data_IF_530326204785
#
_entry.id   IF_530326204785
#
_cell.length_a   1.000
_cell.length_b   1.000
_cell.length_c   1.000
_cell.angle_alpha   90.00
_cell.angle_beta   90.00
_cell.angle_gamma   90.00
#
_symmetry.space_group_name_H-M   'P 1'
#
loop_
_entity.id
_entity.type
_entity.pdbx_description
1 polymer ?
#
# COMPACT_ATOMS: atom_id res chain seq x y z
N UNK A 1 66.36 -25.09 -12.78
CA UNK A 1 66.32 -24.94 -14.27
C UNK A 1 65.88 -23.22 -14.10
N UNK A 2 66.20 -22.28 -14.00
CA UNK A 2 67.08 -21.63 -14.95
C UNK A 2 65.68 -21.09 -16.21
N UNK A 3 65.10 -19.82 -16.21
CA UNK A 3 65.50 -18.33 -16.54
C UNK A 3 64.37 -17.11 -16.39
N UNK A 4 64.18 -16.34 -16.31
CA UNK A 4 64.90 -15.05 -16.39
C UNK A 4 65.07 -14.55 -17.66
N UNK A 5 64.23 -13.26 -17.81
CA UNK A 5 64.59 -11.99 -18.64
C UNK A 5 63.07 -11.18 -19.16
N UNK A 6 62.81 -10.03 -18.59
CA UNK A 6 62.92 -9.00 -18.25
C UNK A 6 63.56 -7.89 -19.51
N UNK A 7 62.93 -6.92 -19.81
CA UNK A 7 64.04 -5.96 -20.45
C UNK A 7 63.78 -5.50 -21.83
N UNK A 8 63.39 -4.22 -22.31
CA UNK A 8 63.68 -2.80 -22.39
C UNK A 8 62.88 -1.57 -22.73
N UNK A 9 62.28 -0.66 -22.96
CA UNK A 9 62.55 0.25 -22.78
C UNK A 9 62.73 1.28 -24.16
N UNK A 10 62.50 2.66 -24.21
CA UNK A 10 63.08 3.68 -25.26
C UNK A 10 61.99 4.21 -25.67
N UNK A 11 61.43 5.40 -25.15
CA UNK A 11 61.55 7.10 -25.65
C UNK A 11 61.86 7.21 -26.95
N UNK A 12 61.23 8.60 -27.13
CA UNK A 12 61.75 9.92 -27.46
C UNK A 12 60.64 10.88 -28.19
N UNK A 13 60.86 12.17 -27.31
CA UNK A 13 60.23 13.75 -28.00
C UNK A 13 60.30 13.62 -29.01
N UNK A 14 60.02 15.34 -29.25
CA UNK A 14 59.82 16.63 -30.02
C UNK A 14 59.03 16.77 -31.30
N UNK A 15 58.13 17.58 -31.82
CA UNK A 15 58.52 18.67 -31.41
C UNK A 15 57.31 19.90 -32.07
N UNK A 16 57.06 21.02 -31.74
CA UNK A 16 55.86 22.02 -32.13
C UNK A 16 56.76 22.62 -33.40
N UNK A 17 55.46 23.14 -34.40
CA UNK A 17 55.64 24.18 -34.57
C UNK A 17 54.32 24.56 -35.51
N UNK A 18 54.27 25.95 -35.82
CA UNK A 18 53.03 26.57 -35.89
C UNK A 18 53.34 27.37 -37.38
N UNK A 19 51.87 27.29 -38.35
CA UNK A 19 52.00 28.40 -39.16
C UNK A 19 53.01 28.89 -40.27
N UNK A 20 52.31 29.71 -41.27
CA UNK A 20 51.12 30.51 -42.07
C UNK A 20 51.17 30.05 -43.41
N UNK A 21 49.85 30.13 -43.92
CA UNK A 21 49.23 31.70 -45.00
C UNK A 21 49.94 31.46 -46.18
N UNK A 22 49.48 31.96 -47.15
CA UNK A 22 49.82 32.39 -48.56
C UNK A 22 48.32 32.84 -49.24
N UNK A 23 47.44 33.77 -49.51
CA UNK A 23 46.54 34.24 -50.16
C UNK A 23 47.35 34.53 -51.65
N UNK A 24 46.85 35.39 -52.94
CA UNK A 24 45.93 36.65 -52.91
C UNK A 24 44.97 36.22 -54.00
N UNK A 25 43.93 37.26 -54.43
CA UNK A 25 43.82 38.91 -55.87
C UNK A 25 42.77 39.44 -55.07
N UNK A 26 42.92 40.76 -55.34
CA UNK A 26 42.02 41.92 -54.99
C UNK A 26 41.24 42.74 -55.96
N UNK A 27 40.39 43.37 -55.59
CA UNK A 27 40.24 44.55 -56.61
C UNK A 27 39.03 45.62 -55.75
N UNK A 28 39.20 47.02 -56.02
CA UNK A 28 39.57 48.44 -55.29
C UNK A 28 37.67 48.77 -55.64
N UNK A 29 37.51 50.02 -54.56
CA UNK A 29 36.58 50.66 -55.09
C UNK A 29 35.32 51.33 -54.75
N UNK A 30 34.88 52.27 -53.91
CA UNK A 30 35.13 53.41 -53.04
C UNK A 30 33.65 53.31 -51.88
N UNK A 31 34.02 54.57 -51.11
CA UNK A 31 33.77 55.26 -49.99
C UNK A 31 32.50 55.18 -49.89
N UNK A 32 31.36 55.22 -48.90
CA UNK A 32 29.92 55.46 -48.39
C UNK A 32 30.37 56.55 -47.57
N UNK A 33 29.27 57.38 -47.94
CA UNK A 33 28.77 58.89 -46.94
C UNK A 33 28.00 58.60 -45.69
N UNK A 34 28.74 58.94 -44.45
CA UNK A 34 27.73 59.13 -43.05
C UNK A 34 26.58 59.31 -43.38
N UNK A 35 26.03 58.50 -42.45
CA UNK A 35 24.32 58.85 -42.51
C UNK A 35 23.91 59.26 -40.72
N UNK A 36 22.89 60.07 -40.92
CA UNK A 36 22.63 60.84 -39.49
C UNK A 36 21.52 60.02 -38.78
N UNK A 37 21.51 60.25 -37.17
CA UNK A 37 21.40 59.45 -35.98
C UNK A 37 19.88 58.87 -36.17
N UNK A 38 19.53 58.39 -36.34
CA UNK A 38 18.03 57.44 -36.32
C UNK A 38 17.98 57.40 -34.47
N UNK A 39 16.29 57.53 -33.97
CA UNK A 39 15.72 57.16 -33.06
C UNK A 39 15.81 56.03 -32.94
N UNK A 40 15.53 55.48 -31.59
CA UNK A 40 15.42 54.20 -30.95
C UNK A 40 14.23 53.64 -31.55
N UNK A 41 14.16 52.51 -32.32
CA UNK A 41 12.95 51.49 -32.59
C UNK A 41 12.48 51.31 -30.71
N UNK A 42 10.86 51.34 -31.30
CA UNK A 42 10.28 50.74 -30.00
C UNK A 42 10.04 49.27 -29.95
N UNK A 43 10.53 48.39 -29.40
CA UNK A 43 10.08 47.22 -29.27
C UNK A 43 8.33 46.84 -28.64
N UNK A 44 7.88 46.62 -29.72
CA UNK A 44 6.68 46.22 -28.96
C UNK A 44 6.73 44.74 -28.65
N UNK A 45 6.56 44.65 -26.70
CA UNK A 45 6.17 43.43 -26.32
C UNK A 45 4.97 42.83 -26.77
N UNK A 46 5.81 41.55 -26.95
CA UNK A 46 4.55 40.40 -27.37
C UNK A 46 3.62 40.12 -25.78
N UNK A 47 2.59 40.19 -26.40
CA UNK A 47 0.98 39.75 -25.07
C UNK A 47 1.81 38.47 -24.32
N UNK A 48 1.66 39.12 -23.39
CA UNK A 48 1.99 37.71 -21.95
C UNK A 48 0.82 36.49 -22.23
N UNK A 49 1.34 35.28 -22.60
CA UNK A 49 0.13 34.24 -22.14
C UNK A 49 -0.15 34.38 -20.87
N UNK A 50 -1.36 34.65 -20.88
CA UNK A 50 -2.30 34.09 -19.49
C UNK A 50 -1.85 32.89 -19.14
N UNK A 51 -1.18 32.52 -18.25
CA UNK A 51 -1.32 30.72 -18.05
C UNK A 51 -2.67 30.36 -17.82
N UNK A 52 -3.27 29.61 -18.76
CA UNK A 52 -4.07 28.87 -18.59
C UNK A 52 -4.01 27.80 -16.44
N UNK A 53 -5.74 28.35 -16.29
CA UNK A 53 -5.34 27.52 -15.00
C UNK A 53 -5.17 26.07 -15.07
N UNK A 54 -4.38 25.48 -14.37
CA UNK A 54 -3.70 24.35 -14.58
C UNK A 54 -5.41 23.33 -14.44
N UNK A 55 -5.46 22.59 -14.97
CA UNK A 55 -6.65 21.86 -15.11
C UNK A 55 -6.65 20.72 -13.50
N UNK A 56 -7.16 20.91 -12.85
CA UNK A 56 -7.15 20.22 -11.77
C UNK A 56 -7.03 18.29 -11.96
N UNK A 57 -5.87 18.40 -11.54
CA UNK A 57 -5.21 16.40 -11.49
C UNK A 57 -6.15 15.66 -11.39
N UNK A 58 -7.11 14.67 -12.48
CA UNK A 58 -8.40 13.72 -11.18
C UNK A 58 -7.03 13.07 -10.48
N UNK A 59 -7.49 13.27 -9.12
CA UNK A 59 -6.95 12.23 -8.23
C UNK A 59 -7.63 10.70 -8.36
N UNK A 60 -6.26 10.03 -9.11
CA UNK A 60 -6.42 8.55 -9.25
C UNK A 60 -7.33 7.26 -7.79
N UNK A 61 -7.42 5.96 -8.55
CA UNK A 61 -7.48 5.00 -7.57
C UNK A 61 -6.49 4.58 -7.83
N UNK A 62 -5.33 4.22 -6.84
CA UNK A 62 -4.09 3.43 -6.62
C UNK A 62 -4.32 1.95 -5.93
N UNK A 63 -4.50 1.02 -6.92
CA UNK A 63 -4.51 -0.47 -6.64
C UNK A 63 -3.27 -0.32 -5.60
N UNK A 64 -3.30 -1.28 -4.14
CA UNK A 64 -2.16 -1.51 -3.00
C UNK A 64 -2.27 -2.44 -2.31
N UNK A 65 -0.92 -3.56 -2.04
CA UNK A 65 -1.18 -4.35 -1.35
C UNK A 65 -0.08 -3.73 -0.23
N UNK A 66 -0.52 -4.35 1.10
CA UNK A 66 -0.21 -3.66 2.44
C UNK A 66 0.62 -4.97 3.08
N UNK A 67 0.20 -6.39 2.70
CA UNK A 67 0.86 -7.38 3.68
C UNK A 67 1.20 -8.33 2.82
N UNK A 68 2.67 -8.93 2.48
CA UNK A 68 3.07 -9.65 1.25
C UNK A 68 4.78 -10.68 2.40
N UNK A 69 4.50 -11.38 1.94
CA UNK A 69 6.12 -11.88 2.40
C UNK A 69 7.15 -12.40 0.98
N UNK A 70 8.25 -12.49 1.68
CA UNK A 70 9.51 -12.99 0.95
C UNK A 70 9.98 -13.83 1.14
N UNK A 71 10.98 -14.92 0.85
CA UNK A 71 12.54 -15.05 1.44
C UNK A 71 13.15 -14.58 2.34
N UNK A 72 12.66 -13.54 2.61
CA UNK A 72 13.25 -12.51 3.84
C UNK A 72 12.20 -13.18 5.34
N UNK A 73 11.50 -13.63 4.87
CA UNK A 73 10.54 -14.21 5.85
C UNK A 73 10.93 -15.81 5.99
N UNK A 74 10.98 -16.46 7.39
CA UNK A 74 11.36 -18.20 7.57
C UNK A 74 10.24 -18.37 6.89
N UNK A 75 9.35 -18.52 6.34
CA UNK A 75 8.17 -19.14 5.86
C UNK A 75 7.72 -18.62 3.91
N UNK A 76 8.48 -17.92 3.89
CA UNK A 76 8.75 -17.66 2.22
C UNK A 76 9.27 -18.10 1.58
N UNK A 77 9.51 -18.35 0.15
CA UNK A 77 10.32 -18.95 -0.56
C UNK A 77 10.75 -18.04 -1.97
N UNK A 78 10.43 -17.12 -1.99
CA UNK A 78 10.71 -15.98 -3.90
C UNK A 78 10.95 -15.08 -2.59
N UNK A 79 12.11 -14.75 -3.44
CA UNK A 79 13.23 -13.51 -3.55
C UNK A 79 12.21 -12.20 -3.73
N UNK A 80 12.30 -11.21 -3.37
CA UNK A 80 11.90 -9.90 -3.00
C UNK A 80 11.39 -8.87 -4.56
N UNK A 81 12.57 -9.13 -5.27
CA UNK A 81 11.97 -8.59 -6.76
C UNK A 81 10.73 -9.57 -7.58
N UNK A 82 11.30 -10.41 -7.31
CA UNK A 82 9.69 -11.65 -7.81
C UNK A 82 8.66 -11.08 -7.41
N UNK A 83 8.76 -11.19 -5.79
CA UNK A 83 7.78 -10.85 -5.80
C UNK A 83 6.89 -9.51 -5.99
N UNK A 84 7.65 -8.77 -6.17
CA UNK A 84 7.42 -7.04 -6.93
C UNK A 84 7.27 -6.75 -8.06
N UNK A 85 8.04 -7.62 -9.29
CA UNK A 85 7.25 -7.95 -10.58
C UNK A 85 5.73 -8.67 -10.52
N UNK A 86 6.08 -9.45 -9.60
CA UNK A 86 4.21 -10.30 -9.40
C UNK A 86 3.19 -9.25 -9.37
N UNK A 87 3.67 -8.50 -8.54
CA UNK A 87 2.21 -7.51 -8.18
C UNK A 87 2.49 -6.39 -9.28
N UNK A 88 3.42 -6.11 -9.97
CA UNK A 88 3.83 -5.13 -10.79
C UNK A 88 2.92 -5.45 -11.98
N UNK A 89 3.30 -6.86 -12.60
CA UNK A 89 2.76 -8.06 -13.52
C UNK A 89 1.28 -7.66 -13.48
N UNK A 90 0.65 -7.20 -12.58
CA UNK A 90 -1.07 -7.50 -12.24
C UNK A 90 -1.51 -6.15 -12.03
N UNK A 91 -0.96 -4.84 -12.34
CA UNK A 91 -0.82 -3.48 -11.85
C UNK A 91 -1.53 -2.96 -11.15
N UNK A 92 -0.71 -3.13 -9.50
CA UNK A 92 -0.62 -2.73 -8.89
C UNK A 92 0.16 -1.98 -8.60
N UNK A 93 -0.13 -0.50 -8.41
CA UNK A 93 0.29 1.21 -8.23
C UNK A 93 1.65 0.49 -7.13
N UNK A 94 1.04 0.21 -5.79
CA UNK A 94 2.49 0.33 -4.71
C UNK A 94 2.00 -1.20 -3.73
N UNK A 95 3.30 -1.43 -3.50
CA UNK A 95 3.06 -2.88 -2.47
C UNK A 95 4.10 -2.09 -1.31
N UNK A 96 3.33 -2.63 0.24
CA UNK A 96 4.48 -2.92 0.57
C UNK A 96 4.97 -4.28 1.59
N UNK A 97 6.09 -4.18 1.01
CA UNK A 97 6.90 -6.20 1.69
C UNK A 97 6.78 -5.56 2.98
N UNK A 98 6.49 -6.97 3.43
CA UNK A 98 6.23 -7.18 5.30
C UNK A 98 6.86 -8.23 5.82
N UNK A 99 7.97 -8.63 5.67
CA UNK A 99 8.56 -10.00 5.86
C UNK A 99 8.40 -9.84 7.42
N UNK A 100 8.70 -11.06 8.31
CA UNK A 100 8.19 -11.71 9.29
C UNK A 100 9.43 -10.79 10.58
N UNK A 101 9.20 -9.68 10.77
CA UNK A 101 10.26 -8.88 11.81
C UNK A 101 11.51 -8.33 11.06
N UNK A 102 11.35 -8.37 9.99
CA UNK A 102 12.59 -7.53 9.12
C UNK A 102 12.27 -6.46 7.37
N UNK A 103 12.76 -5.19 8.36
CA UNK A 103 12.76 -4.19 6.98
C UNK A 103 13.17 -4.89 6.11
N UNK A 104 12.69 -5.09 4.52
CA UNK A 104 13.13 -5.74 3.36
C UNK A 104 13.01 -4.20 2.55
N UNK A 105 13.92 -4.02 2.43
CA UNK A 105 13.98 -3.01 1.31
C UNK A 105 15.01 -3.34 -0.10
N UNK A 106 14.47 -2.90 -1.22
CA UNK A 106 14.60 -3.37 -2.70
C UNK A 106 14.58 -1.95 -3.11
N UNK A 107 15.17 -2.02 -4.66
CA UNK A 107 14.81 -1.18 -5.62
C UNK A 107 13.50 -1.33 -6.23
N UNK A 108 12.62 -0.11 -6.47
CA UNK A 108 11.75 0.17 -7.22
C UNK A 108 11.32 -0.08 -8.79
N UNK A 109 11.19 -0.91 -9.21
CA UNK A 109 10.73 -0.81 -10.44
C UNK A 109 10.13 0.16 -11.21
N UNK A 110 10.27 0.53 -12.49
CA UNK A 110 9.38 1.77 -12.89
C UNK A 110 7.75 1.77 -12.82
N UNK A 111 7.33 2.94 -12.66
CA UNK A 111 5.89 2.89 -12.14
C UNK A 111 5.59 2.16 -10.95
N UNK A 112 6.39 1.73 -10.15
CA UNK A 112 5.83 0.72 -8.91
C UNK A 112 6.58 1.84 -7.84
N UNK A 113 5.32 1.91 -6.98
CA UNK A 113 6.18 2.86 -5.57
C UNK A 113 6.07 1.96 -4.00
N UNK A 114 7.25 1.18 -3.70
CA UNK A 114 7.10 0.66 -2.45
C UNK A 114 7.54 1.15 -1.15
N UNK A 115 6.97 0.96 -0.22
CA UNK A 115 6.32 1.51 0.61
C UNK A 115 7.25 0.46 1.71
N UNK A 116 7.96 1.14 2.48
CA UNK A 116 9.00 0.07 3.53
C UNK A 116 7.69 -0.25 4.47
N UNK A 117 7.78 -1.44 4.78
CA UNK A 117 6.88 -2.18 5.66
C UNK A 117 7.76 -3.47 6.79
N UNK A 118 7.06 -3.46 7.59
CA UNK A 118 7.72 -5.31 8.47
C UNK A 118 6.46 -5.91 8.89
N UNK A 119 6.24 -6.72 9.30
CA UNK A 119 5.24 -7.77 10.00
C UNK A 119 5.84 -7.98 11.54
N UNK A 120 5.41 -7.65 12.32
CA UNK A 120 5.88 -7.53 14.05
C UNK A 120 5.14 -8.75 14.53
N UNK A 121 6.15 -9.71 14.74
CA UNK A 121 5.61 -11.43 14.76
C UNK A 121 5.99 -11.95 16.16
N UNK A 122 4.63 -12.22 17.03
CA UNK A 122 5.03 -12.88 18.08
C UNK A 122 4.40 -14.24 17.93
N UNK A 123 4.67 -15.09 18.10
CA UNK A 123 4.33 -16.11 18.36
C UNK A 123 4.26 -17.30 19.62
N UNK A 124 3.22 -17.28 20.78
CA UNK A 124 3.73 -17.86 22.13
C UNK A 124 2.36 -19.28 21.81
N UNK A 125 2.49 -20.13 23.03
CA UNK A 125 1.54 -20.92 23.46
C UNK A 125 0.91 -20.38 24.71
N UNK A 126 1.93 -19.22 25.35
CA UNK A 126 1.25 -18.63 26.63
C UNK A 126 0.54 -17.04 26.74
N UNK A 127 -0.57 -16.89 27.03
CA UNK A 127 -0.67 -15.51 26.99
C UNK A 127 -1.73 -14.88 27.89
N UNK A 128 -2.69 -13.92 28.39
CA UNK A 128 -3.40 -13.87 29.36
C UNK A 128 -4.34 -12.62 28.33
N UNK A 129 -5.48 -13.05 28.60
CA UNK A 129 -5.95 -14.57 28.66
C UNK A 129 -5.73 -15.41 28.06
N UNK A 130 -5.32 -16.41 28.53
CA UNK A 130 -5.16 -17.63 27.82
C UNK A 130 -5.98 -17.97 26.92
N UNK A 131 -5.37 -18.66 25.73
CA UNK A 131 -5.98 -19.34 24.04
C UNK A 131 -7.02 -20.16 24.47
N UNK A 132 -8.20 -19.86 24.02
CA UNK A 132 -9.03 -21.69 24.04
C UNK A 132 -8.20 -22.70 23.16
N UNK A 133 -8.74 -23.19 24.07
CA UNK A 133 -7.93 -24.71 23.86
C UNK A 133 -7.82 -25.47 22.29
N UNK A 134 -6.82 -25.81 21.97
CA UNK A 134 -6.26 -25.80 20.21
C UNK A 134 -5.72 -24.44 20.28
N UNK A 135 -5.90 -23.28 20.40
CA UNK A 135 -5.16 -22.46 19.73
C UNK A 135 -3.89 -21.82 20.37
N UNK A 136 -3.90 -20.67 19.64
CA UNK A 136 -2.46 -20.68 20.21
C UNK A 136 -2.60 -18.51 20.35
N UNK A 137 -1.42 -17.73 20.97
CA UNK A 137 -1.48 -16.43 21.16
C UNK A 137 -0.47 -15.87 19.85
N UNK A 138 -0.95 -15.77 18.84
CA UNK A 138 -0.36 -15.21 17.77
C UNK A 138 -1.29 -13.32 17.52
N UNK A 139 0.33 -12.87 18.05
CA UNK A 139 -0.02 -11.57 17.80
C UNK A 139 1.25 -11.09 16.81
N UNK A 140 0.43 -11.05 15.68
CA UNK A 140 0.70 -10.19 14.22
C UNK A 140 0.27 -9.13 14.05
N UNK A 141 1.21 -8.17 13.50
CA UNK A 141 0.57 -6.64 13.11
C UNK A 141 1.70 -5.60 11.97
N UNK A 142 1.01 -5.64 10.85
CA UNK A 142 2.18 -4.90 10.56
C UNK A 142 2.29 -3.05 10.44
N UNK A 143 4.07 -2.92 10.57
CA UNK A 143 4.21 -1.61 10.33
C UNK A 143 4.75 -1.02 8.82
N UNK A 144 3.59 -0.16 8.50
CA UNK A 144 3.69 0.41 7.36
C UNK A 144 4.18 1.66 6.90
N UNK A 145 5.04 2.42 6.03
CA UNK A 145 5.45 3.40 5.81
C UNK A 145 6.45 3.42 7.26
N UNK A 146 7.33 2.63 7.84
CA UNK A 146 8.45 2.36 8.28
C UNK A 146 9.55 3.50 8.18
N UNK A 147 10.53 4.64 8.54
CA UNK A 147 11.53 4.77 8.41
C UNK A 147 12.72 3.67 8.35
N UNK A 148 13.18 3.55 7.24
CA UNK A 148 14.71 2.45 7.23
C UNK A 148 15.78 2.57 8.22
N UNK A 149 16.09 4.19 8.19
CA UNK A 149 16.63 4.79 9.11
C UNK A 149 16.50 4.79 10.44
N UNK A 150 15.32 4.31 10.74
CA UNK A 150 15.08 4.14 12.54
C UNK A 150 15.33 2.75 12.85
N UNK A 151 15.86 1.71 11.32
CA UNK A 151 16.00 -0.18 12.14
C UNK A 151 17.61 0.19 12.61
N UNK A 152 17.33 0.18 13.77
CA UNK A 152 18.58 0.03 14.92
C UNK A 152 19.31 -1.27 14.36
N UNK A 153 18.64 -2.44 13.79
CA UNK A 153 19.05 -3.44 13.53
C UNK A 153 19.29 -3.67 12.16
N UNK A 154 19.72 -2.58 11.46
CA UNK A 154 19.99 -2.69 9.73
C UNK A 154 19.78 -3.48 8.70
N UNK A 155 18.64 -3.97 8.72
CA UNK A 155 17.60 -4.98 7.82
C UNK A 155 17.92 -6.29 8.62
N UNK A 156 18.54 -6.79 9.64
CA UNK A 156 18.48 -7.99 10.38
C UNK A 156 16.96 -7.84 11.09
N UNK A 157 16.98 -9.35 11.90
CA UNK A 157 15.58 -9.64 12.24
C UNK A 157 15.71 -8.96 13.83
N UNK A 158 14.50 -7.75 13.38
CA UNK A 158 13.78 -7.08 14.75
C UNK A 158 13.16 -8.01 15.95
N UNK A 159 14.11 -7.40 17.12
CA UNK A 159 13.62 -8.62 18.07
C UNK A 159 12.67 -7.44 19.29
N UNK A 160 11.70 -8.09 19.50
CA UNK A 160 10.66 -7.28 20.51
C UNK A 160 10.56 -8.35 22.29
N UNK A 161 10.32 -7.84 22.73
CA UNK A 161 10.77 -8.26 24.38
C UNK A 161 9.26 -8.86 24.12
N UNK A 162 9.05 -10.57 24.73
CA UNK A 162 7.93 -11.06 24.65
C UNK A 162 6.78 -10.30 26.04
N UNK A 163 5.46 -10.37 25.79
CA UNK A 163 4.69 -9.93 26.83
C UNK A 163 3.71 -10.68 26.87
N UNK A 164 3.89 -10.87 28.70
CA UNK A 164 2.57 -12.20 28.17
C UNK A 164 1.20 -12.25 28.09
N UNK A 165 0.71 -10.56 28.41
CA UNK A 165 -0.65 -10.14 28.39
C UNK A 165 -1.48 -9.38 26.74
N UNK A 166 -2.13 -9.70 26.66
CA UNK A 166 -2.53 -9.89 25.08
C UNK A 166 -2.85 -8.42 24.47
N UNK A 167 -3.30 -7.48 25.39
CA UNK A 167 -3.61 -6.59 24.57
C UNK A 167 -2.05 -5.84 25.54
N UNK A 168 -1.01 -5.72 25.95
CA UNK A 168 -0.06 -5.66 26.28
C UNK A 168 0.94 -5.70 25.26
N UNK A 169 0.57 -6.77 25.07
CA UNK A 169 1.79 -7.23 23.68
C UNK A 169 1.41 -6.26 22.45
N UNK A 170 -0.09 -6.19 21.89
CA UNK A 170 -0.36 -5.44 20.75
C UNK A 170 0.14 -4.05 20.86
N UNK A 171 -0.33 -3.67 22.16
CA UNK A 171 -0.06 -2.25 22.25
C UNK A 171 2.00 -1.97 22.30
N UNK A 172 2.80 -2.79 23.00
CA UNK A 172 4.06 -2.98 22.36
C UNK A 172 4.55 -2.92 21.32
N UNK A 173 3.72 -3.88 20.23
CA UNK A 173 3.83 -3.62 19.03
C UNK A 173 3.40 -2.54 18.38
N UNK A 174 2.30 -1.84 18.84
CA UNK A 174 1.73 -0.23 18.26
C UNK A 174 2.89 0.54 18.57
N UNK A 175 3.53 0.72 19.46
CA UNK A 175 4.34 1.60 20.28
C UNK A 175 5.79 1.67 19.24
N UNK A 176 6.44 0.20 18.94
CA UNK A 176 7.21 -0.07 18.21
C UNK A 176 7.33 0.76 16.84
N UNK A 177 5.73 0.18 16.00
CA UNK A 177 5.59 0.55 15.08
C UNK A 177 5.86 2.47 14.85
N UNK A 178 4.90 3.00 15.78
CA UNK A 178 5.44 4.15 16.18
C UNK A 178 7.00 4.85 16.46
N UNK A 179 7.44 3.97 17.05
CA UNK A 179 8.89 4.45 17.21
C UNK A 179 9.92 4.26 15.86
N UNK A 180 9.41 3.57 14.76
CA UNK A 180 9.88 3.15 13.46
C UNK A 180 9.14 4.07 12.34
N UNK A 181 8.54 5.27 13.09
CA UNK A 181 7.83 6.49 12.44
C UNK A 181 6.67 5.41 11.36
N UNK A 182 6.52 4.87 11.66
CA UNK A 182 5.34 3.65 10.81
C UNK A 182 4.09 4.09 11.33
N UNK A 183 3.24 3.73 10.45
CA UNK A 183 1.45 3.20 11.04
C UNK A 183 1.26 1.70 11.33
N UNK A 184 0.68 2.07 12.29
CA UNK A 184 0.12 0.00 12.64
C UNK A 184 -1.03 -0.15 12.14
N UNK A 185 -0.78 -1.75 11.87
CA UNK A 185 -2.06 -2.02 11.24
C UNK A 185 -2.11 -3.79 12.27
N UNK A 186 -3.52 -3.96 12.60
CA UNK A 186 -3.24 -5.03 13.41
C UNK A 186 -3.93 -6.41 12.76
N UNK A 187 -2.84 -7.11 12.44
CA UNK A 187 -3.32 -8.28 11.15
C UNK A 187 -4.42 -9.30 11.51
N UNK A 188 -5.21 -9.65 10.84
CA UNK A 188 -6.03 -10.92 10.77
C UNK A 188 -6.42 -11.19 12.44
N UNK A 189 -6.82 -9.93 12.55
CA UNK A 189 -7.58 -10.54 14.29
C UNK A 189 -8.11 -11.87 14.60
N UNK A 190 -8.70 -12.97 13.61
CA UNK A 190 -9.72 -13.72 13.76
C UNK A 190 -8.51 -15.17 13.72
N UNK A 191 -7.56 -14.68 13.30
CA UNK A 191 -5.94 -15.46 13.29
C UNK A 191 -6.14 -16.79 14.31
N UNK A 192 -6.09 -17.32 15.18
CA UNK A 192 -5.92 -18.29 16.43
C UNK A 192 -6.90 -17.22 17.26
N UNK A 193 -7.75 -16.98 17.33
CA UNK A 193 -9.08 -15.54 17.92
C UNK A 193 -8.07 -14.55 18.92
N UNK A 194 -6.73 -14.02 18.05
CA UNK A 194 -6.01 -13.38 18.62
C UNK A 194 -6.09 -11.98 18.88
N UNK A 195 -7.21 -11.22 18.30
CA UNK A 195 -7.67 -10.22 19.18
C UNK A 195 -9.25 -9.82 19.06
N UNK A 196 -10.32 -10.08 19.76
CA UNK A 196 -11.55 -9.87 19.64
C UNK A 196 -12.03 -8.48 19.80
N UNK A 197 -13.19 -7.96 19.67
CA UNK A 197 -13.48 -6.78 19.34
C UNK A 197 -13.39 -5.56 20.92
N UNK A 198 -12.95 -6.39 21.96
CA UNK A 198 -12.74 -5.69 23.38
C UNK A 198 -11.39 -5.23 22.69
N UNK A 199 -10.10 -5.89 22.72
CA UNK A 199 -8.90 -6.05 22.30
C UNK A 199 -9.05 -4.66 21.43
N UNK A 200 -10.10 -4.82 20.27
CA UNK A 200 -9.37 -4.05 19.45
C UNK A 200 -9.82 -2.64 19.69
N UNK A 201 -11.25 -2.47 20.14
CA UNK A 201 -11.56 -1.31 20.93
C UNK A 201 -10.75 -0.53 21.88
N UNK A 202 -10.13 -1.53 22.82
CA UNK A 202 -8.98 -0.81 23.87
C UNK A 202 -8.00 -0.44 22.87
N UNK A 203 -6.95 -1.23 21.98
CA UNK A 203 -6.38 -0.62 20.70
C UNK A 203 -6.81 0.90 20.28
N UNK A 204 -7.72 0.55 19.96
CA UNK A 204 -8.38 1.88 19.23
C UNK A 204 -8.41 3.02 19.94
N UNK A 205 -8.73 2.82 21.34
CA UNK A 205 -8.94 4.41 22.29
C UNK A 205 -7.47 4.56 22.32
N UNK A 206 -6.34 3.81 22.18
CA UNK A 206 -5.25 4.53 22.25
C UNK A 206 -3.95 4.91 21.19
N UNK A 207 -4.91 4.95 20.01
CA UNK A 207 -4.90 5.32 17.96
C UNK A 207 -4.63 4.35 17.25
N UNK A 208 -5.06 2.90 17.32
CA UNK A 208 -5.20 1.92 16.40
C UNK A 208 -6.18 2.56 15.43
N UNK A 209 -5.87 2.84 14.16
CA UNK A 209 -6.74 3.49 13.06
C UNK A 209 -6.75 2.30 11.81
N UNK A 210 -6.15 1.50 12.05
CA UNK A 210 -5.95 0.40 10.78
C UNK A 210 -6.08 -1.06 11.15
N UNK A 211 -7.11 -2.28 10.66
CA UNK A 211 -7.46 -3.14 11.02
C UNK A 211 -7.21 -3.95 9.86
N UNK A 212 -7.03 -5.33 9.25
CA UNK A 212 -6.83 -6.05 8.58
C UNK A 212 -8.27 -6.69 8.84
N UNK A 213 -9.46 -5.99 8.39
CA UNK A 213 -10.57 -6.47 7.84
C UNK A 213 -10.88 -7.89 7.10
N UNK A 214 -9.90 -8.56 5.93
CA UNK A 214 -9.88 -9.73 5.09
C UNK A 214 -8.77 -9.75 4.97
N UNK A 215 -8.33 -11.30 5.31
CA UNK A 215 -6.57 -11.24 4.78
C UNK A 215 -7.35 -12.78 3.83
N UNK A 216 -6.37 -12.93 2.55
CA UNK A 216 -6.83 -13.57 1.79
C UNK A 216 -6.67 -15.65 1.98
N UNK A 217 -6.01 -15.54 3.57
CA UNK A 217 -5.93 -17.11 4.42
C UNK A 217 -6.83 -17.24 5.26
N UNK A 218 -7.86 -15.94 5.42
CA UNK A 218 -8.91 -16.79 6.32
C UNK A 218 -9.49 -17.80 6.23
N UNK A 219 -10.03 -18.14 4.81
CA UNK A 219 -10.83 -18.97 5.13
C UNK A 219 -10.19 -20.47 6.11
N UNK A 220 -8.95 -20.43 6.10
CA UNK A 220 -8.21 -22.25 6.04
C UNK A 220 -9.09 -21.88 7.67
N UNK A 221 -9.12 -20.90 8.66
CA UNK A 221 -9.75 -21.28 10.24
C UNK A 221 -11.15 -21.31 9.97
N UNK A 222 -12.09 -21.39 9.44
CA UNK A 222 -13.00 -21.27 9.18
C UNK A 222 -13.38 -22.75 8.29
N UNK A 223 -14.04 -23.85 9.21
CA UNK A 223 -14.33 -24.93 8.34
C UNK A 223 -15.63 -25.21 7.68
N UNK A 224 -16.51 -23.67 7.66
CA UNK A 224 -17.60 -23.33 7.41
C UNK A 224 -17.42 -22.47 5.70
N UNK A 225 -16.11 -22.18 5.32
CA UNK A 225 -15.42 -22.00 4.05
C UNK A 225 -15.22 -20.45 4.34
N UNK A 226 -14.69 -19.62 3.22
CA UNK A 226 -14.65 -18.22 2.65
C UNK A 226 -15.58 -17.29 3.10
N UNK A 227 -16.90 -17.50 2.77
CA UNK A 227 -18.46 -16.48 2.80
C UNK A 227 -18.28 -16.37 4.64
N UNK A 228 -18.20 -17.76 5.23
CA UNK A 228 -18.66 -17.85 6.57
C UNK A 228 -17.47 -17.01 7.32
N UNK A 229 -16.23 -17.13 6.99
CA UNK A 229 -15.34 -16.26 7.55
C UNK A 229 -15.44 -15.05 7.35
N UNK A 230 -15.49 -14.42 5.85
CA UNK A 230 -16.23 -12.71 5.88
C UNK A 230 -16.90 -12.58 6.32
N UNK A 231 -18.32 -13.37 6.69
CA UNK A 231 -19.25 -12.75 7.84
C UNK A 231 -18.52 -12.77 8.89
N UNK A 232 -18.32 -13.35 9.58
CA UNK A 232 -17.14 -13.29 11.09
C UNK A 232 -16.38 -12.25 10.92
N UNK A 233 -15.69 -11.81 10.23
CA UNK A 233 -15.04 -10.92 9.92
C UNK A 233 -15.72 -9.15 9.87
N UNK A 234 -17.02 -9.37 9.20
CA UNK A 234 -17.87 -8.22 9.12
C UNK A 234 -18.12 -7.96 10.25
N UNK A 235 -18.50 -9.37 11.13
CA UNK A 235 -19.38 -9.28 12.29
C UNK A 235 -18.64 -8.55 13.63
N UNK A 236 -17.26 -8.84 13.51
CA UNK A 236 -16.02 -8.86 14.49
C UNK A 236 -16.15 -7.06 14.24
N UNK A 237 -16.07 -6.22 12.78
CA UNK A 237 -15.61 -5.46 12.67
C UNK A 237 -17.44 -4.28 13.07
N UNK A 238 -17.99 -4.81 13.18
CA UNK A 238 -19.21 -4.22 13.68
C UNK A 238 -19.38 -3.98 14.71
N UNK A 239 -19.22 -5.26 15.51
CA UNK A 239 -18.89 -4.58 17.06
C UNK A 239 -17.85 -3.92 17.38
N UNK A 240 -17.02 -3.75 16.61
CA UNK A 240 -15.64 -2.73 17.15
C UNK A 240 -16.66 -1.09 16.77
N UNK A 241 -16.73 -0.74 15.78
CA UNK A 241 -17.62 0.34 14.85
C UNK A 241 -18.70 0.80 16.15
N UNK A 242 -19.17 -0.50 16.33
CA UNK A 242 -21.02 0.08 17.23
C UNK A 242 -20.31 0.36 18.78
N UNK A 243 -18.91 0.02 19.25
CA UNK A 243 -18.97 0.89 20.19
C UNK A 243 -18.52 2.25 20.29
N UNK A 244 -18.57 2.89 18.98
CA UNK A 244 -18.55 4.14 19.33
C UNK A 244 -16.97 4.74 18.57
N UNK A 245 -16.10 3.94 18.63
CA UNK A 245 -14.28 4.17 17.97
C UNK A 245 -14.67 3.73 16.71
N UNK A 246 -14.08 4.60 15.77
CA UNK A 246 -13.36 4.39 14.26
C UNK A 246 -12.16 3.48 13.97
N UNK A 247 -12.59 2.56 13.43
CA UNK A 247 -11.15 1.38 12.82
C UNK A 247 -11.33 1.40 11.26
N UNK A 248 -10.15 1.43 10.42
CA UNK A 248 -10.67 1.30 9.17
C UNK A 248 -10.12 -0.27 8.68
N UNK A 249 -10.80 -0.76 7.71
CA UNK A 249 -10.94 -2.34 7.25
C UNK A 249 -10.10 -2.22 6.32
N UNK A 250 -9.18 -2.74 6.39
CA UNK A 250 -7.55 -3.51 5.11
C UNK A 250 -8.32 -4.88 4.49
N UNK A 251 -8.17 -4.85 3.07
CA UNK A 251 -8.02 -6.17 2.45
C UNK A 251 -6.58 -6.61 2.20
N UNK A 252 -5.79 -7.78 2.61
CA UNK A 252 -5.07 -7.95 2.38
C UNK A 252 -4.64 -9.36 2.16
N UNK A 253 -3.46 -9.89 1.15
CA UNK A 253 -3.35 -11.17 0.22
C UNK A 253 -2.51 -11.99 1.69
N UNK A 254 -1.14 -11.18 2.94
CA UNK A 254 -0.55 -12.54 3.58
C UNK A 254 -0.39 -13.25 2.53
N UNK A 255 0.23 -13.32 1.41
CA UNK A 255 0.97 -14.19 0.44
C UNK A 255 2.52 -14.45 0.68
N UNK A 256 2.90 -15.94 0.71
CA UNK A 256 3.54 -16.68 1.23
C UNK A 256 4.72 -17.66 -0.28
N UNK A 257 3.63 -17.71 -1.29
CA UNK A 257 3.27 -18.64 -2.45
C UNK A 257 3.42 -17.49 -3.77
N UNK A 258 4.34 -17.71 -4.68
CA UNK A 258 4.52 -17.17 -5.87
C UNK A 258 4.51 -18.13 -7.07
N UNK A 259 5.90 -18.30 -7.94
CA UNK A 259 6.40 -19.59 -8.16
C UNK A 259 6.08 -20.86 -8.03
N UNK A 260 6.54 -20.71 -6.50
CA UNK A 260 6.53 -22.38 -5.86
C UNK A 260 5.29 -22.74 -5.48
N UNK A 261 4.49 -21.86 -5.38
CA UNK A 261 2.57 -22.00 -5.05
C UNK A 261 2.06 -23.52 -5.95
N UNK A 262 2.34 -23.93 -6.97
CA UNK A 262 2.08 -25.05 -7.50
C UNK A 262 2.75 -26.52 -7.21
N UNK A 263 4.16 -26.27 -6.94
CA UNK A 263 4.91 -27.46 -5.79
C UNK A 263 4.21 -27.51 -4.85
N UNK A 264 3.76 -26.79 -3.74
CA UNK A 264 2.84 -26.30 -2.54
C UNK A 264 2.09 -27.74 -2.90
N UNK A 265 1.08 -27.23 -3.70
CA UNK A 265 0.21 -27.73 -3.59
C UNK A 265 0.12 -29.85 -4.31
N UNK A 266 1.51 -30.09 -4.76
CA UNK A 266 1.51 -31.07 -5.64
C UNK A 266 1.72 -32.17 -4.08
N UNK A 267 2.66 -31.35 -3.02
CA UNK A 267 2.40 -31.99 -1.80
C UNK A 267 1.08 -32.20 -1.23
N UNK A 268 -0.08 -31.99 -1.45
CA UNK A 268 -1.35 -31.31 -0.55
C UNK A 268 -1.37 -30.35 0.73
N UNK A 269 -0.14 -29.44 -0.04
CA UNK A 269 -0.23 -27.89 0.94
C UNK A 269 -0.70 -26.69 0.67
N UNK A 270 -1.66 -26.46 1.30
CA UNK A 270 -2.46 -25.03 0.70
C UNK A 270 -1.28 -24.01 0.41
N UNK A 271 -1.53 -23.09 -0.44
CA UNK A 271 -0.93 -22.12 -1.42
C UNK A 271 -1.36 -20.58 -0.90
N UNK A 272 -0.68 -19.93 0.00
CA UNK A 272 -0.73 -18.57 0.47
C UNK A 272 -0.37 -17.73 -0.98
N UNK A 273 -1.40 -17.88 -1.97
CA UNK A 273 -1.01 -17.27 -3.02
C UNK A 273 -1.28 -15.87 -3.10
N UNK A 274 -0.86 -14.43 -4.01
CA UNK A 274 -1.53 -12.99 -4.25
C UNK A 274 -2.39 -12.95 -5.29
N UNK A 275 -2.74 -11.23 -4.56
CA UNK A 275 -4.20 -11.15 -6.11
C UNK A 275 -4.90 -11.70 -5.58
N UNK A 276 -5.39 -11.91 -4.27
CA UNK A 276 -6.84 -12.03 -3.93
C UNK A 276 -7.66 -11.30 -3.22
N UNK A 277 -6.61 -10.26 -2.58
CA UNK A 277 -7.53 -9.22 -1.48
C UNK A 277 -6.85 -7.93 -1.33
N UNK A 278 -7.13 -7.13 -1.51
CA UNK A 278 -6.26 -5.67 -2.08
C UNK A 278 -6.96 -4.44 -1.37
N UNK A 279 -6.24 -3.40 -1.73
CA UNK A 279 -7.01 -1.98 -1.36
C UNK A 279 -6.94 -0.90 -3.01
N UNK A 280 -7.83 -0.20 -2.84
CA UNK A 280 -8.09 0.55 -4.10
C UNK A 280 -8.07 2.45 -3.00
N UNK A 281 -7.09 2.80 -2.89
CA UNK A 281 -6.50 3.91 -2.75
C UNK A 281 -7.24 5.17 -2.91
N UNK A 282 -7.70 6.28 -2.86
CA UNK A 282 -7.89 7.95 -3.35
C UNK A 282 -7.10 8.46 -3.16
N UNK A 283 -5.76 8.59 -3.45
CA UNK A 283 -4.55 9.40 -3.42
C UNK A 283 -3.69 9.92 -4.64
N UNK A 284 -3.11 10.72 -5.06
CA UNK A 284 -2.00 11.10 -5.89
C UNK A 284 -0.85 9.66 -5.49
N UNK A 285 -0.62 9.47 -6.30
CA UNK A 285 0.78 8.31 -6.75
C UNK A 285 2.09 8.97 -5.71
N UNK A 286 1.73 9.28 -4.57
CA UNK A 286 3.03 9.99 -3.67
C UNK A 286 3.30 8.85 -2.46
N UNK A 287 4.14 8.17 -1.75
CA UNK A 287 4.08 7.56 -0.43
C UNK A 287 3.28 8.35 0.42
N UNK A 288 3.40 9.72 1.12
CA UNK A 288 2.81 10.67 1.78
C UNK A 288 1.04 10.90 1.41
N UNK A 289 1.04 11.08 0.34
CA UNK A 289 -0.28 11.24 -0.42
C UNK A 289 -1.41 9.61 0.14
N UNK A 290 -0.65 8.72 -0.12
CA UNK A 290 -1.42 7.20 0.42
C UNK A 290 -1.12 7.08 1.90
N UNK A 291 -0.50 7.30 2.66
CA UNK A 291 -0.19 7.87 3.83
C UNK A 291 -1.23 8.08 4.73
N UNK A 292 -1.80 9.55 4.00
CA UNK A 292 -2.65 10.43 4.63
C UNK A 292 -4.15 9.75 3.99
N UNK A 293 -4.10 9.38 2.95
CA UNK A 293 -5.73 8.74 2.59
C UNK A 293 -5.66 7.32 3.36
N UNK A 294 -4.78 6.86 4.02
CA UNK A 294 -5.29 5.61 4.61
C UNK A 294 -5.63 5.97 6.10
N UNK A 295 -4.60 7.39 6.50
CA UNK A 295 -5.81 7.51 7.53
C UNK A 295 -6.75 8.11 8.04
N UNK A 296 -6.91 8.66 6.76
CA UNK A 296 -8.43 9.36 6.98
C UNK A 296 -9.57 8.22 6.24
N UNK A 297 -9.42 7.22 5.89
CA UNK A 297 -9.95 6.22 5.30
C UNK A 297 -10.79 6.31 3.77
N UNK A 298 -9.55 7.04 3.00
CA UNK A 298 -9.98 7.28 1.80
C UNK A 298 -9.32 6.22 0.50
N UNK A 299 -10.29 5.05 1.16
CA UNK A 299 -9.82 3.72 0.29
C UNK A 299 -11.07 2.87 0.28
N UNK A 300 -11.25 1.67 -0.15
CA UNK A 300 -12.00 0.80 -0.28
C UNK A 300 -11.33 -0.86 -0.18
N UNK A 301 -11.49 -1.71 0.92
CA UNK A 301 -11.29 -2.86 0.18
C UNK A 301 -11.78 -3.84 -0.59
N UNK A 302 -10.82 -4.52 -1.32
CA UNK A 302 -11.63 -5.73 -2.14
C UNK A 302 -11.29 -7.06 -2.21
N UNK A 303 -11.81 -7.64 -3.12
CA UNK A 303 -11.73 -9.09 -2.96
C UNK A 303 -11.84 -9.02 -4.59
N UNK A 304 -12.01 -8.36 -5.30
CA UNK A 304 -11.83 -7.82 -6.98
C UNK A 304 -13.25 -7.04 -7.44
N UNK A 305 -13.86 -6.66 -6.96
CA UNK A 305 -14.89 -5.20 -7.04
C UNK A 305 -14.63 -4.55 -7.17
N UNK A 306 -14.65 -4.09 -8.14
CA UNK A 306 -13.93 -2.26 -8.57
C UNK A 306 -15.03 -1.36 -8.61
N UNK A 307 -14.44 -0.07 -7.91
CA UNK A 307 -15.71 1.23 -8.14
C UNK A 307 -15.53 1.95 -8.54
N UNK A 308 -15.50 2.92 -9.79
CA UNK A 308 -14.93 3.92 -10.74
C UNK A 308 -15.79 5.71 -9.19
N UNK A 309 -16.92 5.64 -8.99
CA UNK A 309 -17.09 6.54 -7.97
C UNK A 309 -17.22 6.13 -6.72
N UNK A 310 -17.03 6.62 -5.85
CA UNK A 310 -17.48 6.23 -4.18
C UNK A 310 -17.70 7.94 -3.64
N UNK A 311 -18.50 8.13 -3.30
CA UNK A 311 -19.33 9.22 -2.19
C UNK A 311 -19.12 8.57 -0.83
N UNK A 312 -17.98 9.74 0.38
CA UNK A 312 -18.32 9.01 1.90
C UNK A 312 -18.26 10.02 2.35
N UNK A 313 -19.56 10.96 2.90
CA UNK A 313 -20.01 11.89 3.62
C UNK A 313 -20.53 11.41 4.61
N UNK A 314 -20.54 12.71 5.86
CA UNK A 314 -21.95 12.82 6.51
C UNK A 314 -23.23 12.74 5.56
N UNK A 315 -23.34 13.15 4.57
CA UNK A 315 -24.81 13.33 4.18
C UNK A 315 -24.69 12.65 2.97
N UNK A 316 -24.21 11.29 2.36
CA UNK A 316 -24.28 10.60 1.77
C UNK A 316 -23.16 9.49 1.67
N UNK A 317 -23.50 8.04 1.35
CA UNK A 317 -22.36 7.36 0.86
C UNK A 317 -23.26 6.39 -0.10
N UNK A 318 -22.19 6.49 -1.02
CA UNK A 318 -22.76 6.04 -2.35
C UNK A 318 -21.07 5.43 -3.30
N UNK A 319 -21.72 4.94 -4.19
CA UNK A 319 -20.63 4.05 -5.06
C UNK A 319 -21.32 3.19 -6.43
N UNK A 320 -20.74 3.38 -7.28
CA UNK A 320 -20.23 2.93 -8.87
C UNK A 320 -19.78 1.84 -8.94
N UNK A 321 -20.03 0.68 -9.07
CA UNK A 321 -19.45 -0.58 -9.20
C UNK A 321 -19.04 -0.42 -11.31
N UNK A 322 -17.40 -0.95 -11.05
CA UNK A 322 -17.01 -1.19 -12.64
C UNK A 322 -17.46 -2.15 -13.47
N UNK A 323 -18.02 -2.31 -14.38
CA UNK A 323 -19.02 -3.53 -15.02
C UNK A 323 -19.99 -3.33 -15.75
N UNK A 324 -20.72 -4.08 -15.83
CA UNK A 324 -22.15 -4.47 -16.56
C UNK A 324 -23.16 -5.23 -15.25
N UNK A 325 -23.15 -5.38 -14.16
CA UNK A 325 -23.47 -6.08 -13.26
C UNK A 325 -23.94 -7.28 -13.50
N UNK A 326 -25.18 -7.80 -12.96
CA UNK A 326 -25.65 -7.42 -11.46
C UNK A 326 -24.64 -7.10 -10.42
N UNK A 327 -24.43 -5.98 -9.69
CA UNK A 327 -23.95 -6.46 -8.06
C UNK A 327 -24.83 -6.09 -6.93
N UNK A 328 -25.01 -6.61 -5.95
CA UNK A 328 -25.45 -5.98 -4.91
C UNK A 328 -24.98 -4.92 -3.72
N UNK A 329 -25.68 -4.45 -3.18
CA UNK A 329 -25.43 -3.09 -2.69
C UNK A 329 -26.00 -3.41 -1.37
N UNK A 330 -25.51 -3.40 -0.24
CA UNK A 330 -25.61 -3.71 1.34
C UNK A 330 -25.56 -2.29 2.18
N UNK A 331 -26.19 -1.44 2.66
CA UNK A 331 -25.70 -0.82 3.64
C UNK A 331 -26.13 -0.86 4.88
N UNK A 332 -24.74 -0.96 5.84
CA UNK A 332 -24.85 -1.76 7.17
C UNK A 332 -24.59 -0.35 7.87
N UNK A 333 -25.34 -0.34 9.56
CA UNK A 333 -24.92 0.16 10.29
C UNK A 333 -25.33 -0.40 12.09
N UNK A 334 -25.06 0.49 12.56
CA UNK A 334 -24.87 -0.33 14.31
C UNK A 334 -25.74 -1.91 14.36
N UNK A 335 -24.58 -2.06 14.78
CA UNK A 335 -24.70 -3.90 15.42
C UNK A 335 -24.69 -4.46 14.31
N UNK A 336 -24.19 -4.35 12.77
CA UNK A 336 -24.24 -5.16 11.99
C UNK A 336 -25.72 -5.14 11.27
N UNK A 337 -26.32 -4.27 11.43
CA UNK A 337 -28.03 -4.08 10.94
C UNK A 337 -27.93 -3.45 9.72
N UNK A 338 -28.53 -4.46 8.70
CA UNK A 338 -28.77 -4.13 7.18
C UNK A 338 -29.91 -2.59 7.59
N UNK A 339 -29.38 -1.67 6.83
CA UNK A 339 -30.17 -0.75 6.18
C UNK A 339 -30.98 0.07 5.26
N UNK A 340 -30.55 -1.19 3.94
CA UNK A 340 -30.81 -0.87 2.67
C UNK A 340 -29.99 -1.93 2.08
N UNK A 341 -30.58 -2.64 0.68
CA UNK A 341 -30.21 -3.55 0.07
C UNK A 341 -30.85 -3.14 -1.31
N UNK A 342 -29.66 -3.49 -2.82
CA UNK A 342 -30.13 -3.13 -3.73
C UNK A 342 -29.32 -3.40 -4.56
N UNK A 343 -29.51 -3.75 -6.10
CA UNK A 343 -29.08 -4.49 -7.05
C UNK A 343 -29.00 -3.50 -8.39
N UNK A 344 -28.11 -3.59 -9.19
CA UNK A 344 -27.73 -2.43 -9.62
C UNK A 344 -25.75 -2.94 -10.64
N UNK A 345 -26.26 -1.00 -10.70
CA UNK A 345 -24.66 -0.80 -10.90
C UNK A 345 -24.13 0.73 -10.25
N UNK A 346 -25.17 1.04 -9.21
CA UNK A 346 -24.99 1.83 -8.42
C UNK A 346 -25.86 2.06 -7.25
N UNK A 347 -25.23 2.54 -6.04
CA UNK A 347 -26.54 2.92 -4.96
C UNK A 347 -25.92 3.90 -4.35
N UNK A 348 -26.99 4.58 -3.54
CA UNK A 348 -26.58 5.67 -2.65
C UNK A 348 -27.83 5.50 -1.15
N UNK A 349 -26.87 5.85 -0.32
CA UNK A 349 -27.79 6.13 0.91
C UNK A 349 -27.70 7.34 1.91
N UNK A 350 -28.18 7.98 2.21
CA UNK A 350 -28.47 9.03 3.17
C UNK A 350 -28.49 8.78 4.59
N UNK A 351 -27.22 9.19 5.29
CA UNK A 351 -27.54 9.34 6.31
C UNK A 351 -28.58 10.07 7.41
N UNK A 352 -29.52 9.41 8.77
CA UNK A 352 -30.42 9.95 9.10
C UNK A 352 -30.09 10.79 10.21
N UNK A 353 -28.56 10.18 10.67
CA UNK A 353 -27.51 10.42 12.29
C UNK A 353 -27.90 9.55 13.12
N UNK A 354 -28.90 8.44 13.25
CA UNK A 354 -29.20 7.92 14.15
C UNK A 354 -28.84 5.97 14.26
N UNK A 355 -28.11 5.93 13.06
CA UNK A 355 -27.58 4.79 12.31
C UNK A 355 -26.10 4.22 13.27
N UNK A 356 -25.45 4.97 13.75
CA UNK A 356 -24.13 5.04 14.49
C UNK A 356 -23.22 5.04 13.65
N UNK A 357 -23.11 4.18 12.37
CA UNK A 357 -22.15 4.52 11.58
C UNK A 357 -23.03 3.59 10.00
N UNK A 358 -23.01 4.54 9.27
CA UNK A 358 -22.82 3.37 7.53
C UNK A 358 -22.03 2.99 7.28
N UNK A 359 -21.81 1.64 6.77
CA UNK A 359 -20.74 1.00 5.59
C UNK A 359 -22.01 0.61 4.82
N UNK A 360 -20.57 0.38 3.52
CA UNK A 360 -21.28 -0.27 1.91
C UNK A 360 -21.03 -1.50 2.09
N UNK A 361 -21.33 -2.79 1.37
CA UNK A 361 -20.75 -3.84 0.78
C UNK A 361 -21.31 -4.09 -0.36
N UNK A 362 -20.34 -4.02 -1.80
CA UNK A 362 -20.97 -4.50 -2.69
C UNK A 362 -19.96 -5.85 -2.94
N UNK A 363 -21.36 -6.32 -3.82
CA UNK A 363 -20.69 -7.43 -3.67
C UNK A 363 -21.52 -8.24 -5.52
N UNK A 364 -19.65 -9.08 -6.45
CA UNK A 364 -20.69 -9.48 -7.58
C UNK A 364 -21.00 -10.99 -7.77
N UNK A 365 -21.52 -11.92 -9.10
CA UNK A 365 -22.01 -12.93 -8.92
C UNK A 365 -21.20 -14.32 -8.70
N UNK A 366 -19.53 -13.53 -8.74
CA UNK A 366 -18.48 -14.61 -8.22
C UNK A 366 -18.02 -14.74 -6.97
N UNK A 367 -18.85 -13.94 -6.04
CA UNK A 367 -18.28 -13.71 -4.51
C UNK A 367 -17.12 -12.94 -4.12
N UNK A 368 -16.99 -12.26 -5.40
CA UNK A 368 -16.17 -10.92 -4.83
C UNK A 368 -16.60 -10.07 -4.35
N UNK A 369 -16.10 -9.16 -3.42
CA UNK A 369 -16.32 -7.98 -2.67
C UNK A 369 -16.04 -6.64 -2.75
N UNK A 370 -16.46 -5.85 -2.54
CA UNK A 370 -15.82 -4.19 -1.75
C UNK A 370 -16.51 -4.17 -0.65
N UNK A 371 -15.65 -3.69 0.19
CA UNK A 371 -15.83 -3.12 1.57
C UNK A 371 -15.28 -1.59 1.49
N UNK A 372 -16.43 -0.42 1.62
CA UNK A 372 -16.46 0.82 1.77
C UNK A 372 -15.79 1.01 3.35
N UNK A 373 -15.32 2.57 3.76
CA UNK A 373 -15.01 2.82 5.38
C UNK A 373 -15.97 2.95 5.26
N UNK A 374 -16.51 2.92 6.97
CA UNK A 374 -17.96 3.90 7.82
C UNK A 374 -17.86 5.15 7.76
N UNK A 375 -18.77 5.53 7.36
CA UNK A 375 -19.34 6.58 7.84
C UNK A 375 -19.54 6.97 9.27
N UNK A 376 -18.83 7.19 10.04
CA UNK A 376 -19.05 7.87 11.69
C UNK A 376 -20.89 8.51 11.92
N UNK A 377 -21.43 8.29 12.19
CA UNK A 377 -22.43 9.05 12.52
C UNK A 377 -22.93 8.74 14.47
N UNK A 378 -22.82 9.70 14.72
CA UNK A 378 -23.30 9.93 16.39
C UNK A 378 -22.08 9.89 17.26
#
# INVERSE_FOLDING_TARGET
>A
MRLLAAALCSIALSGCTRADVAEPSAARSAPPSEPRASAPARQESAPERKAEPERPVAIPWLKGQTHVHTERSYDGHTPPEEVVRFYQARGYDFLAITDHNRITVVDAPPGMLLIPGVELTQNSTICDPKPVQGYRCLFHSTALFVDPAKDERHGEKLRMPFVPGRREAFQAQFDFAEKLGGIYVLNHPSFHFAADARTIVQLAKHGLKLVELINAGLDQQHPDGREAAERRAEELWDQVLSSGVTVWGLATDDAHHFSDAAERRKIGKFAYTGDRAWIMVHAEKKPAKIREALLAGHFYATTGVLLDEVERSAKALSAVARGSGPFEFVFVGKDGRELSRSRGVSARYEPKGNEGYVRLVVSDTNGHKAWLQPVPLG
#
